data_IF_674306199584
#
_entry.id   IF_674306199584
#
_cell.length_a   1.000
_cell.length_b   1.000
_cell.length_c   1.000
_cell.angle_alpha   90.00
_cell.angle_beta   90.00
_cell.angle_gamma   90.00
#
_symmetry.space_group_name_H-M   'P 1'
#
loop_
_entity.id
_entity.type
_entity.pdbx_description
1 polymer ?
#
# COMPACT_ATOMS: atom_id res chain seq x y z
N UNK A 1 -10.29 18.40 -37.39
CA UNK A 1 -10.76 17.24 -36.60
C UNK A 1 -10.08 18.17 -35.00
N UNK A 2 -11.03 18.77 -34.26
CA UNK A 2 -10.43 18.75 -33.08
C UNK A 2 -9.86 17.87 -32.26
N UNK A 3 -8.81 17.28 -31.89
CA UNK A 3 -8.20 16.47 -31.14
C UNK A 3 -8.77 16.58 -29.45
N UNK A 4 -9.47 15.53 -29.20
CA UNK A 4 -9.94 15.31 -28.02
C UNK A 4 -8.75 15.45 -27.08
N UNK A 5 -8.65 15.58 -25.73
CA UNK A 5 -7.73 15.83 -25.07
C UNK A 5 -8.17 14.55 -24.06
N UNK A 6 -6.48 13.88 -24.14
CA UNK A 6 -7.18 12.81 -22.97
C UNK A 6 -7.34 13.09 -22.10
N UNK A 7 -8.32 12.11 -20.78
CA UNK A 7 -8.62 12.21 -19.59
C UNK A 7 -8.62 11.13 -19.48
N UNK A 8 -8.63 10.81 -17.60
CA UNK A 8 -8.59 9.71 -17.33
C UNK A 8 -10.00 8.83 -16.28
N UNK A 9 -9.93 7.34 -16.31
CA UNK A 9 -10.19 6.39 -15.41
C UNK A 9 -9.59 6.26 -14.54
N UNK A 10 -10.30 6.38 -13.18
CA UNK A 10 -9.33 6.33 -11.53
C UNK A 10 -10.20 5.32 -10.64
N UNK A 11 -9.47 4.41 -10.30
CA UNK A 11 -9.25 3.94 -8.98
C UNK A 11 -9.02 4.51 -7.70
N UNK A 12 -9.71 5.11 -7.08
CA UNK A 12 -9.20 5.67 -5.90
C UNK A 12 -9.64 4.75 -4.09
N UNK A 13 -8.68 4.43 -3.03
CA UNK A 13 -8.85 3.97 -2.15
C UNK A 13 -9.20 4.71 -0.65
N UNK A 14 -9.56 4.25 -0.11
CA UNK A 14 -9.59 5.18 1.20
C UNK A 14 -9.18 4.57 2.42
N UNK A 15 -8.39 4.76 3.81
CA UNK A 15 -8.12 4.09 4.52
C UNK A 15 -9.53 3.86 5.67
N UNK A 16 -10.05 4.84 5.50
CA UNK A 16 -11.36 5.07 6.36
C UNK A 16 -12.22 4.48 6.00
N UNK A 17 -12.49 3.90 5.16
CA UNK A 17 -13.41 2.77 4.06
C UNK A 17 -12.84 1.12 4.18
N UNK A 18 -13.82 0.40 3.73
CA UNK A 18 -13.19 -1.38 3.93
C UNK A 18 -12.07 -1.37 2.54
N UNK A 19 -11.29 -2.11 2.68
CA UNK A 19 -10.13 -2.54 2.20
C UNK A 19 -10.67 -2.84 0.93
N UNK A 20 -11.84 -3.78 0.72
CA UNK A 20 -12.68 -4.23 -0.38
C UNK A 20 -13.62 -3.32 -1.01
N UNK A 21 -13.43 -1.83 -0.82
CA UNK A 21 -14.22 -0.57 -1.20
C UNK A 21 -13.10 0.41 -1.95
N UNK A 22 -13.40 0.09 -3.34
CA UNK A 22 -13.19 1.16 -4.54
C UNK A 22 -14.24 2.60 -4.74
N UNK A 23 -13.55 3.73 -5.14
CA UNK A 23 -13.95 4.72 -5.77
C UNK A 23 -13.76 4.58 -7.44
N UNK A 24 -14.65 4.49 -8.12
CA UNK A 24 -14.18 4.24 -9.59
C UNK A 24 -14.97 5.86 -10.81
N UNK A 25 -14.09 6.61 -11.10
CA UNK A 25 -14.74 7.75 -11.71
C UNK A 25 -13.91 8.44 -12.67
N UNK A 26 -14.25 9.11 -13.18
CA UNK A 26 -13.34 9.74 -14.38
C UNK A 26 -13.03 11.39 -13.89
N UNK A 27 -12.11 11.85 -14.76
CA UNK A 27 -12.17 13.22 -15.06
C UNK A 27 -10.90 13.80 -16.06
N UNK A 28 -11.35 15.21 -16.42
CA UNK A 28 -10.86 15.01 -17.68
C UNK A 28 -9.62 16.92 -16.94
N UNK A 29 -9.47 16.30 -15.85
CA UNK A 29 -7.94 16.62 -15.11
C UNK A 29 -6.92 16.04 -14.78
N UNK A 30 -5.74 16.08 -14.08
CA UNK A 30 -5.01 14.86 -13.38
C UNK A 30 -6.03 14.44 -11.95
N UNK A 31 -5.48 13.29 -12.04
CA UNK A 31 -5.98 12.26 -10.49
C UNK A 31 -5.61 13.38 -9.55
N UNK A 32 -4.27 13.52 -9.09
CA UNK A 32 -4.06 14.03 -8.05
C UNK A 32 -4.59 15.49 -7.60
N UNK A 33 -4.80 16.29 -8.59
CA UNK A 33 -6.05 17.60 -8.83
C UNK A 33 -7.80 17.05 -7.89
N UNK A 34 -8.13 15.82 -8.78
CA UNK A 34 -9.31 15.25 -8.65
C UNK A 34 -9.40 14.96 -7.54
N UNK A 35 -8.46 14.42 -6.58
CA UNK A 35 -8.39 13.07 -5.05
C UNK A 35 -8.74 14.37 -3.73
N UNK A 36 -7.67 15.08 -4.27
CA UNK A 36 -8.27 16.36 -3.58
C UNK A 36 -9.54 17.43 -3.63
N UNK A 37 -9.91 17.72 -4.83
CA UNK A 37 -10.71 18.11 -4.58
C UNK A 37 -12.28 16.86 -3.79
N UNK A 38 -11.99 15.73 -3.67
CA UNK A 38 -13.03 14.47 -3.39
C UNK A 38 -12.72 14.59 -1.87
N UNK A 39 -11.58 15.37 -1.08
CA UNK A 39 -11.27 15.66 0.31
C UNK A 39 -12.44 16.53 1.04
N UNK A 40 -13.47 15.92 1.38
CA UNK A 40 -13.49 17.03 2.10
C UNK A 40 -14.31 16.51 3.72
N UNK A 41 -15.37 17.37 4.34
CA UNK A 41 -15.81 16.93 5.54
C UNK A 41 -16.40 16.01 5.67
N UNK A 42 -16.97 15.22 4.56
CA UNK A 42 -17.77 13.95 5.21
C UNK A 42 -16.92 12.63 4.70
N UNK A 43 -15.27 12.96 4.32
CA UNK A 43 -14.67 11.95 4.47
C UNK A 43 -13.40 12.05 6.04
N UNK A 44 -13.12 11.28 6.23
CA UNK A 44 -12.98 10.99 7.72
C UNK A 44 -11.16 11.11 7.20
N UNK A 45 -10.71 10.31 5.90
CA UNK A 45 -9.39 10.79 5.40
C UNK A 45 -9.44 10.60 4.12
N UNK A 46 -8.47 11.39 3.50
CA UNK A 46 -7.83 11.43 2.28
C UNK A 46 -8.11 9.78 1.38
N UNK A 47 -8.85 10.28 -0.09
CA UNK A 47 -8.37 9.28 -1.00
C UNK A 47 -6.97 9.24 -1.26
N UNK A 48 -6.72 7.91 -1.79
CA UNK A 48 -5.17 7.73 -2.39
C UNK A 48 -5.68 7.16 -3.61
N UNK A 49 -4.88 7.90 -4.50
CA UNK A 49 -4.79 7.17 -5.86
C UNK A 49 -4.31 5.68 -6.19
N UNK A 50 -4.59 4.97 -6.33
CA UNK A 50 -4.60 3.31 -6.12
C UNK A 50 -3.77 2.48 -7.97
N UNK A 51 -4.94 3.40 -9.30
CA UNK A 51 -4.48 3.64 -10.15
C UNK A 51 -5.15 4.26 -11.31
N UNK A 52 -4.84 5.18 -12.29
CA UNK A 52 -5.23 5.26 -13.39
C UNK A 52 -5.31 5.05 -14.75
N UNK A 53 -6.43 5.00 -15.72
CA UNK A 53 -6.28 4.78 -17.24
C UNK A 53 -6.87 6.64 -17.89
N UNK A 54 -5.30 6.67 -18.59
CA UNK A 54 -5.31 8.17 -19.38
C UNK A 54 -5.85 7.24 -20.74
N UNK A 55 -6.81 7.92 -20.99
CA UNK A 55 -7.23 8.12 -23.25
C UNK A 55 -8.03 9.02 -23.06
N UNK A 56 -8.15 9.30 -24.70
CA UNK A 56 -9.12 10.11 -24.80
C UNK A 56 -10.37 9.71 -24.96
N UNK A 57 -10.96 8.35 -24.50
CA UNK A 57 -11.88 7.87 -24.36
C UNK A 57 -12.28 7.87 -22.96
N UNK A 58 -11.72 8.27 -22.30
CA UNK A 58 -12.04 8.09 -20.71
C UNK A 58 -13.63 8.26 -20.39
N UNK A 59 -14.69 8.62 -21.37
CA UNK A 59 -15.95 8.84 -20.73
C UNK A 59 -16.41 7.14 -20.98
N UNK A 60 -16.04 6.29 -22.88
CA UNK A 60 -16.68 5.50 -22.61
C UNK A 60 -15.90 4.06 -22.12
N UNK A 61 -14.73 4.45 -21.31
CA UNK A 61 -13.80 3.80 -20.34
C UNK A 61 -14.51 3.51 -19.17
N UNK A 62 -14.82 4.79 -18.74
CA UNK A 62 -15.91 4.32 -17.02
C UNK A 62 -16.98 4.06 -17.28
N UNK A 63 -18.03 4.04 -18.29
CA UNK A 63 -19.30 3.63 -18.73
C UNK A 63 -18.92 1.66 -18.72
N UNK A 64 -18.06 1.81 -19.63
CA UNK A 64 -17.55 0.47 -19.40
C UNK A 64 -17.22 -0.74 -18.32
N UNK A 65 -15.91 0.25 -17.60
CA UNK A 65 -16.01 -0.46 -16.37
C UNK A 65 -16.59 -0.84 -15.26
N UNK A 66 -17.89 0.19 -14.91
CA UNK A 66 -18.99 0.33 -14.39
C UNK A 66 -19.66 -0.75 -14.99
N UNK A 67 -20.07 -0.87 -15.98
CA UNK A 67 -20.77 -1.89 -16.54
C UNK A 67 -20.80 -3.31 -16.58
N UNK A 68 -19.14 -3.49 -16.98
CA UNK A 68 -18.31 -4.72 -16.52
C UNK A 68 -18.23 -5.34 -14.52
N UNK A 69 -18.14 -4.63 -14.02
CA UNK A 69 -18.60 -4.78 -12.42
C UNK A 69 -20.01 -5.02 -12.17
N UNK A 70 -20.91 -4.22 -12.92
CA UNK A 70 -22.66 -4.25 -12.37
C UNK A 70 -23.01 -5.70 -13.42
N UNK A 71 -22.34 -6.29 -14.19
CA UNK A 71 -22.38 -7.08 -14.92
C UNK A 71 -22.36 -8.21 -14.32
N UNK A 72 -21.15 -8.59 -14.02
CA UNK A 72 -20.39 -9.82 -13.24
C UNK A 72 -20.26 -9.99 -11.59
N UNK A 73 -21.46 -9.16 -10.86
CA UNK A 73 -21.84 -9.17 -9.30
C UNK A 73 -22.72 -7.81 -9.23
N UNK A 74 -23.11 -8.22 -7.88
CA UNK A 74 -23.89 -7.10 -7.05
C UNK A 74 -23.38 -6.25 -6.25
N UNK A 75 -22.05 -5.76 -6.85
CA UNK A 75 -21.40 -5.36 -6.23
C UNK A 75 -21.03 -3.89 -6.00
N UNK A 76 -21.98 -3.20 -6.56
CA UNK A 76 -22.11 -1.76 -6.15
C UNK A 76 -22.75 -1.44 -5.15
N UNK A 77 -21.76 -0.63 -4.53
CA UNK A 77 -22.65 -0.29 -3.33
C UNK A 77 -23.74 0.67 -2.81
N UNK A 78 -24.10 1.48 -4.38
CA UNK A 78 -25.30 1.68 -4.33
C UNK A 78 -25.50 2.39 -6.13
N UNK A 79 -26.56 2.35 -6.68
CA UNK A 79 -26.73 2.27 -7.90
C UNK A 79 -26.42 3.55 -8.56
N UNK A 80 -26.70 4.97 -7.61
CA UNK A 80 -26.61 6.31 -7.83
C UNK A 80 -24.96 7.14 -7.50
N UNK A 81 -24.18 5.73 -6.94
CA UNK A 81 -22.54 6.57 -6.72
C UNK A 81 -21.26 5.04 -7.13
N UNK A 82 -20.43 6.25 -7.08
CA UNK A 82 -19.29 5.68 -7.90
C UNK A 82 -18.48 4.61 -7.02
N UNK A 83 -18.83 4.06 -6.03
CA UNK A 83 -18.62 3.44 -4.90
C UNK A 83 -18.57 1.74 -5.31
N UNK A 84 -17.75 0.60 -5.13
CA UNK A 84 -17.96 -0.78 -5.89
C UNK A 84 -17.43 -1.59 -4.39
N UNK A 85 -18.11 -2.76 -4.36
CA UNK A 85 -17.37 -3.43 -3.00
C UNK A 85 -16.60 -4.73 -3.70
N UNK A 86 -15.17 -3.91 -4.37
CA UNK A 86 -14.37 -5.16 -5.32
C UNK A 86 -12.87 -4.72 -4.97
N UNK A 87 -12.03 -5.62 -4.74
CA UNK A 87 -10.76 -5.20 -4.26
C UNK A 87 -10.12 -4.14 -5.48
N UNK A 88 -9.11 -3.43 -4.50
CA UNK A 88 -8.40 -2.54 -5.96
C UNK A 88 -7.76 -3.15 -6.69
N UNK A 89 -6.66 -4.65 -6.53
CA UNK A 89 -6.81 -4.81 -7.56
C UNK A 89 -7.59 -5.81 -8.75
N UNK A 90 -8.88 -6.03 -8.06
CA UNK A 90 -9.43 -6.83 -9.28
C UNK A 90 -10.02 -5.65 -10.11
N UNK A 91 -10.35 -4.45 -9.39
CA UNK A 91 -10.35 -3.05 -10.32
C UNK A 91 -9.74 -2.73 -11.35
N UNK A 92 -7.99 -3.12 -10.80
CA UNK A 92 -7.13 -2.66 -11.72
C UNK A 92 -7.16 -3.89 -12.80
N UNK A 93 -7.62 -5.17 -12.69
CA UNK A 93 -7.59 -6.26 -13.62
C UNK A 93 -8.18 -5.88 -14.62
N UNK A 94 -9.79 -5.45 -14.43
CA UNK A 94 -10.43 -4.93 -15.33
C UNK A 94 -9.91 -3.75 -16.63
N UNK A 95 -8.83 -3.05 -15.61
CA UNK A 95 -8.58 -1.72 -16.26
C UNK A 95 -7.62 -2.79 -17.08
N UNK A 96 -6.64 -3.52 -17.12
CA UNK A 96 -5.55 -4.62 -17.86
C UNK A 96 -6.53 -5.18 -19.17
N UNK A 97 -7.54 -5.31 -18.93
CA UNK A 97 -8.46 -6.38 -19.46
C UNK A 97 -8.83 -5.54 -20.66
N UNK A 98 -9.53 -3.83 -20.13
CA UNK A 98 -9.88 -3.29 -21.62
C UNK A 98 -8.74 -2.35 -22.45
N UNK A 99 -7.58 -2.16 -21.08
CA UNK A 99 -6.62 -1.40 -22.22
C UNK A 99 -6.31 -1.68 -23.48
N UNK A 100 -5.93 -2.77 -23.40
CA UNK A 100 -5.56 -3.78 -25.18
C UNK A 100 -6.66 -3.72 -26.39
N UNK A 101 -8.12 -3.15 -26.23
CA UNK A 101 -8.67 -2.70 -26.97
C UNK A 101 -9.30 -1.32 -27.49
N UNK A 102 -7.95 -0.52 -26.64
CA UNK A 102 -8.27 1.18 -27.07
C UNK A 102 -6.72 1.85 -27.14
N UNK A 103 -6.70 1.93 -28.35
CA UNK A 103 -5.40 2.45 -28.93
C UNK A 103 -4.84 3.71 -28.25
N UNK A 104 -5.45 4.24 -27.41
CA UNK A 104 -4.14 5.32 -26.85
C UNK A 104 -4.34 5.05 -25.16
N UNK A 105 -5.07 3.58 -24.21
CA UNK A 105 -4.85 3.59 -22.80
C UNK A 105 -3.24 3.67 -22.09
N UNK A 106 -3.02 4.45 -21.53
CA UNK A 106 -1.89 4.41 -20.69
C UNK A 106 -2.22 4.23 -19.39
N UNK A 107 -2.44 2.45 -18.66
CA UNK A 107 -2.36 2.62 -17.26
C UNK A 107 -1.45 3.35 -16.58
N UNK A 108 -1.31 3.92 -15.50
CA UNK A 108 -0.45 4.39 -14.31
C UNK A 108 -0.85 3.86 -12.86
N UNK A 109 -0.09 2.91 -12.17
CA UNK A 109 -0.31 2.45 -11.24
C UNK A 109 0.13 3.59 -9.93
N UNK A 110 -0.11 3.51 -8.70
CA UNK A 110 0.43 4.88 -8.32
C UNK A 110 0.65 3.91 -6.64
N UNK A 111 1.62 4.37 -6.09
CA UNK A 111 1.90 3.98 -4.75
C UNK A 111 2.47 4.74 -3.50
N UNK A 112 1.17 5.75 -2.65
CA UNK A 112 1.57 6.42 -1.64
C UNK A 112 1.59 7.83 -2.80
N UNK A 113 0.38 7.56 -3.68
CA UNK A 113 0.20 8.79 -4.54
C UNK A 113 1.33 9.16 -5.63
N UNK A 114 2.12 8.81 -5.54
CA UNK A 114 3.02 8.71 -6.33
C UNK A 114 3.09 7.65 -7.49
N UNK A 115 2.92 8.30 -9.06
CA UNK A 115 2.76 7.52 -9.91
C UNK A 115 4.15 6.44 -10.19
N UNK A 116 3.99 5.28 -10.28
CA UNK A 116 5.27 4.53 -10.37
C UNK A 116 5.41 4.45 -11.72
N UNK A 117 6.93 5.08 -11.72
CA UNK A 117 7.18 5.83 -12.75
C UNK A 117 7.87 4.21 -14.03
N UNK A 118 6.99 3.68 -15.39
CA UNK A 118 7.33 2.80 -16.07
C UNK A 118 8.57 3.14 -16.39
N UNK A 119 9.48 3.59 -16.34
CA UNK A 119 10.97 3.88 -17.11
C UNK A 119 12.06 3.40 -15.94
N UNK A 120 11.71 3.34 -14.69
CA UNK A 120 12.90 3.01 -13.93
C UNK A 120 12.50 0.90 -13.64
N UNK A 121 12.02 0.67 -14.62
CA UNK A 121 11.84 -0.85 -15.22
C UNK A 121 12.54 -1.23 -16.40
N UNK A 122 13.04 -0.16 -17.06
CA UNK A 122 13.48 -0.24 -18.76
C UNK A 122 14.88 -1.00 -18.65
N UNK A 123 15.97 -1.95 -17.55
CA UNK A 123 17.08 -2.68 -17.07
C UNK A 123 16.74 -3.36 -16.54
N UNK A 124 16.08 -4.25 -16.54
CA UNK A 124 16.22 -5.95 -16.53
C UNK A 124 14.50 -6.41 -16.95
N UNK A 125 14.83 -7.06 -18.00
CA UNK A 125 13.63 -8.27 -18.18
C UNK A 125 12.12 -7.85 -18.03
N UNK A 126 11.50 -7.55 -19.14
CA UNK A 126 10.08 -7.46 -18.75
C UNK A 126 9.56 -8.92 -18.30
N UNK A 127 8.86 -8.85 -16.89
CA UNK A 127 7.78 -10.23 -16.21
C UNK A 127 7.00 -10.32 -16.84
N UNK A 128 7.38 -11.75 -17.31
CA UNK A 128 5.61 -12.20 -18.07
C UNK A 128 5.05 -12.15 -17.24
N UNK A 129 3.64 -12.47 -18.00
CA UNK A 129 2.06 -12.08 -16.60
C UNK A 129 2.38 -13.17 -15.96
N UNK A 130 2.80 -14.26 -15.65
CA UNK A 130 3.05 -15.28 -14.88
C UNK A 130 3.68 -14.73 -13.53
N UNK A 131 5.12 -13.90 -13.94
CA UNK A 131 6.25 -13.65 -12.63
C UNK A 131 5.05 -12.54 -11.89
N UNK A 132 4.12 -11.74 -12.26
CA UNK A 132 3.61 -11.00 -11.25
C UNK A 132 2.65 -11.72 -10.30
N UNK A 133 1.31 -12.16 -11.08
CA UNK A 133 0.88 -13.33 -10.69
C UNK A 133 1.75 -14.11 -9.15
N UNK A 134 2.98 -14.75 -9.63
CA UNK A 134 4.08 -15.46 -8.88
C UNK A 134 4.54 -14.67 -7.49
N UNK A 135 4.58 -13.63 -8.03
CA UNK A 135 5.16 -12.52 -7.07
C UNK A 135 4.14 -12.25 -5.74
N UNK A 136 2.72 -11.76 -6.31
CA UNK A 136 1.86 -11.49 -5.65
C UNK A 136 1.14 -12.99 -4.70
N UNK A 137 1.27 -14.15 -5.49
CA UNK A 137 1.04 -15.19 -4.29
C UNK A 137 2.52 -15.71 -3.50
N UNK A 138 3.63 -15.34 -3.97
CA UNK A 138 4.47 -15.45 -3.07
C UNK A 138 4.38 -14.59 -1.71
N UNK A 139 4.31 -13.88 -2.09
CA UNK A 139 3.95 -12.70 -0.85
C UNK A 139 2.86 -12.36 -0.12
N UNK A 140 1.86 -13.16 -0.27
CA UNK A 140 1.15 -13.70 0.34
C UNK A 140 1.40 -15.08 1.58
N UNK A 141 2.10 -16.02 0.71
CA UNK A 141 2.36 -16.78 1.19
C UNK A 141 3.68 -16.30 2.46
N UNK A 142 4.36 -15.62 2.10
CA UNK A 142 5.29 -15.24 2.87
C UNK A 142 4.48 -14.75 4.31
N UNK A 143 3.52 -13.89 4.24
CA UNK A 143 2.47 -12.91 5.17
C UNK A 143 1.82 -14.55 6.02
N UNK A 144 1.95 -15.43 5.30
CA UNK A 144 0.78 -16.44 5.69
C UNK A 144 1.75 -16.90 6.64
N UNK A 145 2.50 -17.37 6.48
CA UNK A 145 3.87 -18.38 6.85
C UNK A 145 4.49 -17.07 7.85
N UNK A 146 4.44 -16.35 8.17
CA UNK A 146 4.40 -15.15 9.26
C UNK A 146 3.51 -15.21 10.10
N UNK A 147 2.68 -15.28 9.87
CA UNK A 147 1.40 -15.70 11.01
C UNK A 147 1.04 -16.83 11.61
N UNK A 148 1.10 -17.86 10.67
CA UNK A 148 1.68 -19.32 11.79
C UNK A 148 2.35 -19.52 12.38
N UNK A 149 3.51 -18.38 11.70
CA UNK A 149 4.80 -18.58 13.08
C UNK A 149 4.90 -18.01 14.59
N UNK A 150 3.77 -16.94 14.24
CA UNK A 150 3.51 -15.56 15.11
C UNK A 150 3.47 -16.47 16.23
N UNK A 151 1.91 -17.53 16.00
CA UNK A 151 1.06 -18.11 16.69
C UNK A 151 2.44 -19.05 17.91
N UNK A 152 3.58 -19.25 17.86
CA UNK A 152 4.48 -19.99 18.29
C UNK A 152 5.45 -19.56 19.14
N UNK A 153 5.12 -17.72 18.80
CA UNK A 153 6.06 -16.54 19.38
C UNK A 153 5.46 -15.83 20.69
N UNK A 154 5.25 -16.67 21.72
CA UNK A 154 4.15 -16.50 23.07
C UNK A 154 4.53 -14.51 23.61
N UNK A 155 5.62 -14.17 23.27
CA UNK A 155 6.05 -12.51 23.35
C UNK A 155 5.27 -11.71 22.25
N UNK A 156 5.29 -11.95 20.89
CA UNK A 156 4.69 -11.48 19.99
C UNK A 156 3.65 -11.32 20.07
N UNK A 157 2.59 -12.75 20.11
CA UNK A 157 1.32 -12.66 20.37
C UNK A 157 0.25 -12.13 21.15
N UNK A 158 0.87 -11.75 22.54
CA UNK A 158 0.24 -11.29 23.62
C UNK A 158 0.37 -9.51 23.29
N UNK A 159 1.26 -8.77 22.53
CA UNK A 159 1.84 -7.85 22.01
C UNK A 159 0.92 -7.07 21.10
N UNK A 160 0.56 -7.65 20.09
CA UNK A 160 0.24 -8.02 18.35
C UNK A 160 -1.00 -8.87 18.18
N UNK A 161 -2.12 -8.41 17.86
CA UNK A 161 -3.27 -8.87 16.96
C UNK A 161 -2.95 -9.05 15.11
N UNK A 162 -2.94 -10.33 15.32
CA UNK A 162 -2.35 -10.47 13.21
C UNK A 162 -3.70 -9.84 12.34
N UNK A 163 -3.29 -9.61 11.39
CA UNK A 163 -4.02 -9.80 10.25
C UNK A 163 -4.45 -10.77 9.91
N UNK A 164 -5.59 -10.75 8.75
CA UNK A 164 -5.18 -11.45 7.39
C UNK A 164 -3.98 -11.21 6.54
N UNK A 165 -3.53 -12.37 5.92
CA UNK A 165 -2.50 -12.32 5.07
C UNK A 165 -3.07 -12.04 3.43
N UNK A 166 -2.84 -10.76 3.17
CA UNK A 166 -2.64 -10.72 1.59
C UNK A 166 -2.02 -10.45 0.92
N UNK A 167 -1.81 -11.05 -0.59
CA UNK A 167 -1.01 -10.23 -1.69
C UNK A 167 -0.30 -9.36 -1.48
N UNK A 168 0.73 -8.77 -0.93
CA UNK A 168 0.95 -7.58 -0.96
C UNK A 168 2.82 -7.61 -0.16
N UNK A 169 3.46 -6.54 -0.48
CA UNK A 169 4.30 -6.56 -0.10
C UNK A 169 5.15 -5.87 1.60
N UNK A 170 3.71 -5.80 1.82
CA UNK A 170 3.61 -4.80 3.47
C UNK A 170 2.67 -5.49 4.02
N UNK A 171 2.95 -5.64 5.18
CA UNK A 171 1.81 -5.89 6.61
C UNK A 171 1.69 -4.71 7.73
N UNK A 172 0.79 -4.22 8.57
CA UNK A 172 0.93 -3.38 9.27
C UNK A 172 0.63 -4.09 10.74
N UNK A 173 1.10 -3.70 12.07
CA UNK A 173 0.38 -3.92 12.80
C UNK A 173 0.11 -2.41 13.51
N UNK A 174 -1.36 -3.27 14.59
CA UNK A 174 -1.99 -1.94 14.95
C UNK A 174 -0.81 -2.21 16.43
N UNK A 175 -0.84 -1.02 16.96
CA UNK A 175 -0.26 -0.59 18.48
C UNK A 175 -1.07 -0.32 19.43
N UNK A 176 -2.30 0.21 19.37
CA UNK A 176 -3.25 0.96 20.02
C UNK A 176 -2.93 2.39 20.02
N UNK A 177 -2.92 2.83 18.96
CA UNK A 177 -2.32 4.13 18.46
C UNK A 177 -3.15 4.79 17.77
N UNK A 178 -3.86 6.35 17.32
CA UNK A 178 -4.29 6.51 16.10
C UNK A 178 -3.18 7.48 15.29
N UNK A 179 -1.77 7.75 16.17
CA UNK A 179 -1.20 8.62 15.41
C UNK A 179 -0.17 7.64 14.53
N UNK A 180 0.13 7.14 15.14
CA UNK A 180 1.36 5.83 14.22
C UNK A 180 0.54 4.07 14.29
N UNK A 181 1.67 3.17 13.25
CA UNK A 181 1.85 1.85 13.45
C UNK A 181 2.96 1.38 12.91
N UNK A 182 2.77 -0.01 13.32
CA UNK A 182 4.24 -0.68 12.82
C UNK A 182 3.56 -1.28 11.72
N UNK A 183 4.61 -0.73 10.36
CA UNK A 183 4.51 -1.55 9.44
C UNK A 183 6.02 -2.20 8.78
N UNK A 184 6.13 -3.39 8.11
CA UNK A 184 6.96 -4.22 7.71
C UNK A 184 6.42 -4.27 6.32
N UNK A 185 7.65 -4.46 5.25
CA UNK A 185 7.59 -4.93 4.18
C UNK A 185 8.91 -6.29 4.22
N UNK A 186 8.04 -6.43 2.71
CA UNK A 186 9.30 -7.55 1.99
C UNK A 186 8.88 -7.63 0.85
N UNK A 187 10.49 -7.13 0.20
CA UNK A 187 9.91 -6.46 -1.12
C UNK A 187 11.38 -7.64 -1.94
N UNK A 188 10.17 -8.40 -2.99
CA UNK A 188 11.46 -8.81 -3.77
C UNK A 188 12.02 -8.68 -4.57
N UNK A 189 11.63 -6.99 -4.82
CA UNK A 189 12.58 -6.52 -6.08
C UNK A 189 13.73 -5.80 -5.39
N UNK A 190 13.83 -5.14 -4.02
CA UNK A 190 14.98 -4.74 -3.58
C UNK A 190 15.38 -5.89 -2.60
N UNK A 191 15.22 -7.08 -2.75
CA UNK A 191 16.05 -8.09 -1.79
C UNK A 191 16.27 -7.88 -0.84
N UNK A 192 15.18 -7.26 0.21
CA UNK A 192 15.22 -6.90 1.26
C UNK A 192 13.94 -7.09 2.17
N UNK A 193 14.08 -7.17 3.65
CA UNK A 193 12.80 -6.55 4.39
C UNK A 193 13.18 -5.40 5.19
N UNK A 194 12.26 -4.79 5.75
CA UNK A 194 11.84 -4.06 6.58
C UNK A 194 11.10 -4.01 7.37
N UNK A 195 11.40 -3.45 8.73
CA UNK A 195 10.50 -3.25 10.08
C UNK A 195 10.77 -1.52 10.17
N UNK A 196 9.47 -0.98 10.76
CA UNK A 196 9.38 0.65 11.52
C UNK A 196 7.98 0.90 11.68
N UNK A 197 8.07 2.29 11.81
CA UNK A 197 6.63 3.24 12.27
C UNK A 197 6.33 3.82 11.42
N UNK A 198 5.08 3.69 11.00
CA UNK A 198 4.52 5.07 10.13
C UNK A 198 3.85 5.44 11.01
N UNK A 199 4.36 7.06 10.51
CA UNK A 199 3.06 8.19 11.21
C UNK A 199 2.48 8.82 10.67
N UNK A 200 0.61 8.72 10.45
CA UNK A 200 0.42 9.01 10.34
C UNK A 200 -0.22 11.00 10.43
N UNK A 201 0.35 11.51 9.37
CA UNK A 201 -0.07 13.53 9.67
C UNK A 201 0.47 13.85 11.23
N UNK A 202 1.37 13.30 11.60
CA UNK A 202 1.92 13.92 13.34
C UNK A 202 3.73 14.34 12.92
N UNK A 203 3.79 15.35 12.10
CA UNK A 203 4.92 15.80 12.21
C UNK A 203 5.67 16.13 13.78
N UNK A 204 4.77 16.79 14.68
CA UNK A 204 5.34 16.62 16.16
C UNK A 204 5.90 15.14 16.80
N UNK A 205 5.67 14.35 16.43
CA UNK A 205 6.02 13.03 16.95
C UNK A 205 7.12 12.69 16.33
N UNK A 206 7.25 12.56 14.92
CA UNK A 206 8.12 12.19 13.70
C UNK A 206 9.17 13.20 14.22
N UNK A 207 9.60 14.63 14.59
CA UNK A 207 10.77 15.72 15.10
C UNK A 207 11.06 14.76 16.19
N UNK A 208 9.92 14.58 17.64
CA UNK A 208 10.35 14.29 18.73
C UNK A 208 10.88 12.66 18.63
N UNK A 209 10.82 11.67 17.90
CA UNK A 209 11.52 10.80 17.67
C UNK A 209 12.56 10.57 16.89
N UNK A 210 12.90 11.42 15.76
CA UNK A 210 14.19 12.13 15.58
C UNK A 210 15.32 12.76 15.91
N UNK A 211 14.52 13.75 17.59
CA UNK A 211 15.47 13.74 18.41
C UNK A 211 16.40 12.87 19.39
N UNK A 212 15.67 11.71 19.42
CA UNK A 212 16.07 10.58 20.25
C UNK A 212 16.63 9.59 19.17
N UNK A 213 17.27 10.07 18.20
CA UNK A 213 17.36 8.63 17.09
C UNK A 213 18.97 7.80 17.67
N UNK A 214 19.69 9.10 18.19
CA UNK A 214 21.16 8.05 18.94
C UNK A 214 20.23 6.73 19.18
N UNK A 215 19.34 7.23 20.33
CA UNK A 215 18.89 6.15 21.50
C UNK A 215 18.17 5.09 20.61
N UNK A 216 17.62 5.58 19.56
CA UNK A 216 16.74 4.41 18.97
C UNK A 216 17.39 3.34 18.44
N UNK A 217 18.56 4.00 17.86
CA UNK A 217 19.67 3.38 17.02
C UNK A 217 20.36 2.38 17.94
N UNK A 218 20.92 2.80 18.78
CA UNK A 218 21.47 1.88 20.09
C UNK A 218 20.66 1.16 20.59
N UNK A 219 19.32 1.03 21.24
CA UNK A 219 18.10 0.08 21.23
C UNK A 219 17.82 -1.29 20.26
N UNK A 220 17.64 -0.81 18.81
CA UNK A 220 17.41 -1.30 17.66
C UNK A 220 18.70 -2.39 17.13
N UNK A 221 19.83 -1.72 17.58
CA UNK A 221 21.14 -2.09 17.40
C UNK A 221 21.49 -2.29 15.44
N UNK A 222 21.23 -0.65 14.87
CA UNK A 222 21.38 -0.89 13.45
C UNK A 222 20.99 0.84 13.10
N UNK A 223 21.78 1.18 12.15
CA UNK A 223 20.96 2.61 11.71
C UNK A 223 19.43 2.35 11.01
N UNK A 224 18.88 3.59 11.25
CA UNK A 224 17.80 3.83 10.79
C UNK A 224 17.30 4.93 10.11
N UNK A 225 16.67 4.39 8.92
CA UNK A 225 16.65 5.37 8.10
C UNK A 225 15.29 6.23 8.20
N UNK A 226 15.98 7.63 7.99
CA UNK A 226 14.40 8.81 8.31
C UNK A 226 13.93 9.01 7.46
N UNK A 227 12.56 9.01 7.20
CA UNK A 227 11.77 9.56 5.69
C UNK A 227 11.04 10.39 6.11
N UNK A 228 10.63 11.41 5.81
CA UNK A 228 9.90 12.99 5.77
C UNK A 228 8.82 12.91 4.45
N UNK A 229 7.73 13.11 4.58
CA UNK A 229 6.77 13.66 3.61
C UNK A 229 5.75 14.42 3.98
N UNK A 230 5.38 14.65 3.14
CA UNK A 230 3.73 16.11 3.47
C UNK A 230 3.05 15.53 3.98
N UNK A 231 2.35 13.87 3.95
CA UNK A 231 1.62 13.73 4.86
C UNK A 231 2.12 13.07 6.17
N UNK A 232 3.01 11.69 5.57
CA UNK A 232 3.21 10.83 6.62
C UNK A 232 4.49 10.92 6.39
N UNK A 233 5.08 10.47 7.72
CA UNK A 233 6.56 9.91 7.82
C UNK A 233 6.66 8.94 8.25
N UNK A 234 7.72 8.02 8.50
CA UNK A 234 8.28 6.95 9.16
C UNK A 234 9.79 6.90 9.07
N UNK A 235 9.94 6.18 10.26
CA UNK A 235 11.75 5.27 10.17
C UNK A 235 11.06 3.82 10.08
N UNK A 236 12.43 3.35 9.59
CA UNK A 236 12.45 2.00 9.29
C UNK A 236 13.98 1.82 9.88
N UNK A 237 14.15 0.40 9.78
CA UNK A 237 15.33 -0.61 10.06
C UNK A 237 15.04 -1.84 9.07
N UNK A 238 16.11 -2.02 7.87
CA UNK A 238 16.24 -3.07 6.95
C UNK A 238 17.35 -4.16 7.15
N UNK A 239 17.08 -4.93 6.24
CA UNK A 239 17.93 -6.24 6.38
C UNK A 239 17.38 -6.68 4.63
N UNK A 240 18.99 -7.19 4.41
CA UNK A 240 18.95 -7.61 3.31
C UNK A 240 18.35 -9.29 3.36
N UNK A 241 17.66 -9.88 2.47
CA UNK A 241 16.76 -10.59 2.77
C UNK A 241 15.81 -11.05 0.92
N UNK A 242 15.93 -12.46 0.73
CA UNK A 242 15.12 -12.71 -0.33
C UNK A 242 14.21 -13.91 -0.53
N UNK A 243 12.86 -13.46 -0.24
CA UNK A 243 11.77 -14.08 -0.21
C UNK A 243 11.54 -15.13 -1.38
N UNK A 244 12.30 -15.06 -2.30
CA UNK A 244 12.34 -16.88 -3.11
C UNK A 244 13.06 -17.96 -2.38
N UNK A 245 13.85 -17.61 -1.40
CA UNK A 245 14.75 -18.63 -0.41
C UNK A 245 13.73 -18.84 0.96
N UNK A 246 13.12 -19.55 0.88
CA UNK A 246 12.38 -20.19 1.78
C UNK A 246 13.14 -20.73 2.97
N UNK A 247 14.60 -21.16 2.93
CA UNK A 247 15.12 -21.10 3.93
C UNK A 247 15.87 -20.40 4.75
N UNK A 248 15.46 -18.87 4.57
CA UNK A 248 15.56 -18.03 4.72
C UNK A 248 14.13 -17.49 6.06
N UNK A 249 13.15 -17.70 5.51
CA UNK A 249 11.67 -17.47 6.09
C UNK A 249 11.52 -17.69 7.60
N UNK A 250 12.29 -18.41 8.07
CA UNK A 250 12.21 -18.79 9.69
C UNK A 250 13.23 -17.49 10.35
N UNK A 251 14.48 -17.42 9.73
CA UNK A 251 15.34 -16.29 10.74
C UNK A 251 14.47 -14.89 10.34
N UNK A 252 14.14 -15.08 9.29
CA UNK A 252 13.09 -13.37 8.51
C UNK A 252 11.77 -13.21 9.57
N UNK A 253 11.00 -14.00 10.10
CA UNK A 253 10.04 -13.91 10.75
C UNK A 253 10.54 -13.64 12.59
N UNK A 254 11.66 -14.60 12.55
CA UNK A 254 11.93 -14.28 13.98
C UNK A 254 12.47 -12.51 14.23
N UNK A 255 13.50 -12.38 13.29
CA UNK A 255 13.81 -10.83 12.93
C UNK A 255 12.83 -10.23 13.08
N UNK A 256 11.83 -9.99 12.03
CA UNK A 256 10.63 -9.22 12.18
C UNK A 256 9.37 -9.44 13.52
N UNK A 257 9.50 -10.53 14.17
CA UNK A 257 9.00 -10.22 15.66
C UNK A 257 10.17 -9.54 16.28
N UNK A 258 11.15 -9.53 16.86
CA UNK A 258 12.38 -8.84 17.41
C UNK A 258 12.35 -7.48 17.08
N UNK A 259 11.98 -6.97 15.92
CA UNK A 259 12.14 -5.31 15.47
C UNK A 259 11.04 -5.26 16.04
N UNK A 260 9.59 -5.93 15.66
CA UNK A 260 8.14 -5.46 16.19
C UNK A 260 8.33 -4.82 17.94
N UNK A 261 8.72 -5.86 18.68
CA UNK A 261 8.77 -6.05 19.92
C UNK A 261 9.62 -4.88 20.64
N UNK A 262 10.95 -4.86 20.34
CA UNK A 262 11.72 -3.82 20.44
C UNK A 262 11.05 -1.89 19.96
N UNK A 263 10.40 -1.86 18.63
CA UNK A 263 9.99 -0.86 18.06
C UNK A 263 8.79 -0.32 19.21
N UNK A 264 8.03 -1.19 19.17
CA UNK A 264 6.72 -0.84 20.16
C UNK A 264 7.41 -0.24 22.02
N UNK A 265 8.30 -1.35 22.74
CA UNK A 265 8.71 -0.58 23.64
C UNK A 265 9.42 0.97 23.92
N UNK A 266 10.34 1.41 22.47
CA UNK A 266 11.09 2.08 21.98
C UNK A 266 9.59 3.11 22.34
N UNK A 267 8.78 3.29 21.17
CA UNK A 267 7.97 4.05 21.12
C UNK A 267 7.10 4.29 22.28
N UNK A 268 6.71 3.26 22.99
CA UNK A 268 6.22 3.23 24.55
C UNK A 268 6.92 4.05 25.47
N UNK A 269 8.04 4.19 25.62
CA UNK A 269 9.03 4.91 26.45
C UNK A 269 9.01 6.43 25.64
N UNK A 270 9.36 6.72 24.79
CA UNK A 270 9.25 8.03 23.92
C UNK A 270 8.21 8.52 24.30
N UNK A 271 7.26 7.91 24.05
CA UNK A 271 6.19 8.29 23.95
C UNK A 271 4.60 9.04 25.43
N UNK A 272 5.37 7.70 26.38
CA UNK A 272 5.08 8.33 27.58
C UNK A 272 5.49 9.91 28.80
N UNK A 273 6.76 10.13 28.06
CA UNK A 273 7.63 11.33 28.03
C UNK A 273 6.65 12.74 27.60
N UNK A 274 6.03 12.72 27.14
CA UNK A 274 5.35 13.49 26.32
C UNK A 274 3.88 13.85 27.46
#
# INVERSE_FOLDING_TARGET
MATKEPGYVYILTNPSFREDWVKIGKSSRPVDVRSKELDNTAVPLPFEIFATMKTTKYNEVEKLVHKMIDGLTNLRIRQSREFFNVPPQKALEIFRVIAPAIDDAEIIEYENNMPLDPDTDKIKDKPTRESKTDTSALQQRFWEGFNANAINNSAFSKEFSLRKAYAQHWYDLSVGSSEYHICLTASRQKRQMTAGVYIDSNKHLYHLLQNHSDQIEQELGCEVEWREASKASRFVIQKPFDIDDYSQWDSAFSWLYNSCLKIKDIMKEITKKR
#
